data_IF_131374877435
#
_entry.id   IF_131374877435
#
_cell.length_a   1.000
_cell.length_b   1.000
_cell.length_c   1.000
_cell.angle_alpha   90.00
_cell.angle_beta   90.00
_cell.angle_gamma   90.00
#
_symmetry.space_group_name_H-M   'P 1'
#
loop_
_entity.id
_entity.type
_entity.pdbx_description
1 polymer ?
#
# COMPACT_ATOMS: atom_id res chain seq x y z
N UNK A 1 -21.92 -31.95 38.76
CA UNK A 1 -22.54 -31.12 37.77
C UNK A 1 -22.47 -29.22 37.98
N UNK A 2 -22.07 -28.52 37.02
CA UNK A 2 -21.68 -27.05 37.24
C UNK A 2 -22.29 -26.77 36.25
N UNK A 3 -23.33 -26.21 36.47
CA UNK A 3 -24.12 -25.14 35.34
C UNK A 3 -23.14 -23.96 35.32
N UNK A 4 -22.83 -23.41 33.84
CA UNK A 4 -22.35 -22.16 33.39
C UNK A 4 -23.55 -21.51 33.15
N UNK A 5 -23.59 -20.21 33.66
CA UNK A 5 -24.02 -18.82 33.53
C UNK A 5 -23.74 -18.24 32.36
N UNK A 6 -23.95 -17.84 31.61
CA UNK A 6 -23.54 -17.35 30.40
C UNK A 6 -24.33 -15.92 30.49
N UNK A 7 -22.69 -14.90 31.00
CA UNK A 7 -23.23 -13.57 30.65
C UNK A 7 -23.38 -13.30 29.14
N UNK A 8 -24.37 -12.52 29.37
CA UNK A 8 -24.54 -11.98 27.88
C UNK A 8 -24.63 -9.96 28.56
N UNK A 9 -23.60 -9.77 27.63
CA UNK A 9 -23.17 -8.10 27.67
C UNK A 9 -24.09 -7.88 26.51
N UNK A 10 -24.85 -6.86 27.52
CA UNK A 10 -26.26 -6.48 26.49
C UNK A 10 -25.58 -4.76 26.41
N UNK A 11 -25.31 -4.25 25.70
CA UNK A 11 -25.04 -2.82 25.56
C UNK A 11 -26.50 -1.89 24.32
N UNK A 12 -27.23 -1.50 25.28
CA UNK A 12 -28.22 -0.56 25.26
C UNK A 12 -27.85 0.57 25.10
N UNK A 13 -27.95 1.01 23.61
CA UNK A 13 -27.57 2.91 23.53
C UNK A 13 -29.31 2.97 23.09
N UNK A 14 -29.67 4.21 23.63
CA UNK A 14 -31.34 4.63 23.56
C UNK A 14 -30.76 5.75 22.87
N UNK A 15 -31.06 5.92 21.70
CA UNK A 15 -30.82 6.61 20.96
C UNK A 15 -32.50 7.43 20.68
N UNK A 16 -32.73 8.93 21.73
CA UNK A 16 -33.60 9.67 21.17
C UNK A 16 -33.84 10.39 19.95
N UNK A 17 -34.83 10.38 19.41
CA UNK A 17 -34.92 10.13 17.73
C UNK A 17 -34.93 11.82 18.01
N UNK A 18 -33.92 12.78 17.46
CA UNK A 18 -34.00 14.02 17.03
C UNK A 18 -35.01 14.59 15.71
N UNK A 19 -36.73 14.80 15.63
CA UNK A 19 -37.43 14.88 14.59
C UNK A 19 -37.09 16.27 13.97
N UNK A 20 -36.45 16.41 13.19
CA UNK A 20 -36.43 17.90 12.66
C UNK A 20 -37.07 17.83 11.54
N UNK A 21 -38.42 18.80 11.52
CA UNK A 21 -39.60 18.67 10.86
C UNK A 21 -39.13 19.65 9.19
N UNK A 22 -39.02 19.13 8.26
CA UNK A 22 -39.65 19.12 7.22
C UNK A 22 -38.77 19.13 6.21
N UNK A 23 -39.08 18.34 5.28
CA UNK A 23 -39.32 18.27 3.45
C UNK A 23 -39.38 17.03 3.15
N UNK A 24 -40.83 17.37 2.42
CA UNK A 24 -41.44 16.02 1.95
C UNK A 24 -40.95 15.88 0.65
N UNK A 25 -40.68 14.32 0.32
CA UNK A 25 -40.96 13.81 -0.81
C UNK A 25 -39.90 12.70 -1.17
N UNK A 26 -40.60 11.53 -1.19
CA UNK A 26 -39.99 10.28 -2.13
C UNK A 26 -40.24 8.81 -0.97
N UNK A 27 -41.02 7.74 -1.82
CA UNK A 27 -40.72 6.96 -1.11
C UNK A 27 -39.05 6.76 -0.85
N UNK A 28 -38.74 6.54 0.35
CA UNK A 28 -37.42 5.81 0.72
C UNK A 28 -37.41 4.52 1.29
N UNK A 29 -37.37 3.17 0.82
CA UNK A 29 -36.82 2.23 1.03
C UNK A 29 -35.89 2.05 2.07
N UNK A 30 -36.83 2.01 3.73
CA UNK A 30 -36.15 1.95 4.66
C UNK A 30 -34.81 0.74 4.82
N UNK A 31 -34.16 0.80 4.86
CA UNK A 31 -33.42 -0.56 4.78
C UNK A 31 -33.46 -0.93 6.33
N UNK A 32 -34.43 -1.57 6.72
CA UNK A 32 -33.84 -2.71 8.04
C UNK A 32 -33.05 -2.96 8.07
N UNK A 33 -32.19 -2.37 8.53
CA UNK A 33 -30.84 -3.07 9.07
C UNK A 33 -30.95 -4.16 10.55
N UNK A 34 -30.62 -5.41 10.25
CA UNK A 34 -31.16 -6.02 11.31
C UNK A 34 -30.41 -6.15 12.39
N UNK A 35 -30.90 -5.62 13.67
CA UNK A 35 -30.35 -5.65 15.02
C UNK A 35 -29.58 -6.43 15.47
N UNK A 36 -29.56 -7.91 15.44
CA UNK A 36 -28.69 -8.83 15.19
C UNK A 36 -28.32 -9.76 14.20
N UNK A 37 -27.47 -10.28 13.77
CA UNK A 37 -26.93 -11.42 12.57
C UNK A 37 -26.30 -12.20 13.21
N UNK A 38 -27.42 -12.89 13.49
CA UNK A 38 -26.91 -14.61 14.00
C UNK A 38 -26.39 -15.39 12.61
N UNK A 39 -24.72 -15.76 12.68
CA UNK A 39 -24.47 -16.59 11.80
C UNK A 39 -24.38 -17.97 12.02
N UNK A 40 -24.69 -19.02 10.54
CA UNK A 40 -24.84 -20.10 10.82
C UNK A 40 -23.55 -20.76 10.81
N UNK A 41 -22.65 -20.45 10.47
CA UNK A 41 -21.46 -20.83 10.20
C UNK A 41 -20.56 -19.59 10.47
N UNK A 42 -19.01 -20.24 10.82
CA UNK A 42 -18.08 -19.07 11.36
C UNK A 42 -17.51 -18.38 10.45
N UNK A 43 -18.03 -18.91 8.96
CA UNK A 43 -16.67 -17.88 7.96
C UNK A 43 -17.88 -17.15 7.38
N UNK A 44 -19.39 -17.12 7.59
CA UNK A 44 -20.74 -16.47 6.91
C UNK A 44 -20.17 -14.87 6.85
N UNK A 45 -19.84 -14.50 7.85
CA UNK A 45 -18.88 -12.67 8.09
C UNK A 45 -18.10 -12.15 6.61
N UNK A 46 -17.13 -13.39 6.40
CA UNK A 46 -16.20 -13.37 5.08
C UNK A 46 -16.83 -13.65 4.15
N UNK A 47 -17.91 -14.32 4.17
CA UNK A 47 -18.47 -14.58 2.91
C UNK A 47 -19.74 -12.91 2.99
N UNK A 48 -20.45 -12.22 3.72
CA UNK A 48 -20.75 -11.03 3.55
C UNK A 48 -19.45 -10.07 2.70
N UNK A 49 -18.37 -10.23 3.07
CA UNK A 49 -17.47 -9.32 3.19
C UNK A 49 -17.44 -9.68 1.13
N UNK A 50 -16.75 -10.81 0.96
CA UNK A 50 -16.53 -11.10 -0.30
C UNK A 50 -18.11 -10.69 -1.51
N UNK A 51 -18.80 -11.26 -0.77
CA UNK A 51 -19.86 -10.42 -1.83
C UNK A 51 -20.26 -9.29 -1.95
N UNK A 52 -20.32 -8.52 -0.92
CA UNK A 52 -20.04 -6.98 -1.01
C UNK A 52 -18.85 -6.53 -1.77
N UNK A 53 -17.79 -6.87 -2.11
CA UNK A 53 -16.72 -6.08 -3.05
C UNK A 53 -16.64 -6.70 -3.70
N UNK A 54 -16.97 -8.16 -4.27
CA UNK A 54 -16.49 -8.92 -5.74
C UNK A 54 -17.57 -9.46 -5.96
N UNK A 55 -19.17 -9.38 -5.04
CA UNK A 55 -19.92 -10.12 -6.21
C UNK A 55 -20.40 -11.49 -6.45
N UNK A 56 -19.57 -12.14 -5.35
CA UNK A 56 -19.66 -13.78 -5.12
C UNK A 56 -20.95 -14.60 -4.72
N UNK A 57 -21.86 -13.80 -4.58
CA UNK A 57 -23.40 -14.32 -4.18
C UNK A 57 -23.38 -15.84 -4.88
N UNK A 58 -23.29 -15.87 -6.10
CA UNK A 58 -23.24 -16.95 -6.86
C UNK A 58 -22.13 -18.44 -7.09
N UNK A 59 -21.43 -17.68 -6.77
CA UNK A 59 -20.42 -18.37 -6.19
C UNK A 59 -20.03 -19.73 -5.10
N UNK A 60 -20.82 -18.65 -4.03
CA UNK A 60 -20.82 -19.59 -2.78
C UNK A 60 -22.10 -20.00 -2.28
N UNK A 61 -23.82 -19.90 -3.06
CA UNK A 61 -24.80 -20.34 -3.00
C UNK A 61 -25.23 -21.76 -2.35
N UNK A 62 -24.67 -22.61 -3.33
CA UNK A 62 -24.66 -23.94 -3.67
C UNK A 62 -23.80 -24.46 -2.98
N UNK A 63 -22.57 -23.86 -1.95
CA UNK A 63 -21.30 -24.48 -1.42
C UNK A 63 -21.66 -24.76 -0.29
N UNK A 64 -21.10 -25.91 0.94
CA UNK A 64 -21.10 -26.32 2.32
C UNK A 64 -19.86 -25.59 2.41
N UNK A 65 -19.83 -24.54 3.22
CA UNK A 65 -18.69 -23.99 3.96
C UNK A 65 -17.82 -24.73 4.45
N UNK A 66 -17.55 -26.21 5.19
CA UNK A 66 -17.15 -27.36 5.50
C UNK A 66 -16.64 -28.40 4.95
N UNK A 67 -17.42 -28.26 3.70
CA UNK A 67 -16.75 -29.17 2.56
C UNK A 67 -15.01 -28.36 1.86
N UNK A 68 -14.65 -29.46 1.10
CA UNK A 68 -13.43 -29.32 0.97
C UNK A 68 -13.44 -28.53 -0.74
N UNK A 69 -12.62 -27.51 -0.95
CA UNK A 69 -12.82 -26.71 -2.07
C UNK A 69 -12.16 -27.30 -3.31
N UNK A 70 -12.98 -27.27 -4.34
CA UNK A 70 -12.07 -28.11 -5.33
C UNK A 70 -10.64 -26.54 -6.11
N UNK A 71 -9.81 -27.42 -6.47
CA UNK A 71 -8.65 -26.37 -7.73
C UNK A 71 -9.24 -26.09 -8.50
N UNK A 72 -10.22 -25.97 -9.20
CA UNK A 72 -11.01 -25.11 -10.21
C UNK A 72 -11.83 -23.93 -9.60
N UNK A 73 -12.45 -24.28 -7.90
CA UNK A 73 -12.82 -22.74 -7.38
C UNK A 73 -12.05 -22.48 -6.37
N UNK A 74 -10.70 -22.58 -6.09
CA UNK A 74 -10.03 -21.98 -5.35
C UNK A 74 -9.50 -21.52 -6.25
N UNK A 75 -8.98 -21.76 -7.93
CA UNK A 75 -8.05 -20.92 -8.41
C UNK A 75 -9.36 -19.57 -9.01
N UNK A 76 -10.40 -20.03 -9.43
CA UNK A 76 -11.45 -19.22 -9.38
C UNK A 76 -12.00 -17.58 -8.69
N UNK A 77 -11.74 -18.35 -6.71
CA UNK A 77 -12.03 -17.05 -5.73
C UNK A 77 -10.61 -16.40 -6.24
N UNK A 78 -9.51 -17.21 -6.15
CA UNK A 78 -8.36 -16.07 -5.94
C UNK A 78 -8.27 -14.97 -7.37
N UNK A 79 -8.64 -15.67 -8.14
CA UNK A 79 -8.61 -15.03 -9.85
C UNK A 79 -9.66 -13.46 -9.85
N UNK A 80 -11.14 -13.92 -9.15
CA UNK A 80 -11.43 -13.22 -8.91
C UNK A 80 -11.42 -12.13 -7.83
N UNK A 81 -10.30 -12.67 -6.67
CA UNK A 81 -10.57 -11.28 -5.87
C UNK A 81 -9.12 -10.79 -5.37
N UNK A 82 -8.22 -11.63 -5.23
CA UNK A 82 -6.69 -11.20 -4.99
C UNK A 82 -5.63 -11.06 -6.46
N UNK A 83 -6.02 -11.91 -7.66
CA UNK A 83 -4.81 -12.08 -8.82
C UNK A 83 -5.53 -12.67 -9.20
N UNK A 84 -5.67 -11.79 -10.76
CA UNK A 84 -6.03 -12.31 -11.89
C UNK A 84 -5.13 -13.22 -12.36
N UNK A 85 -3.92 -13.83 -12.30
CA UNK A 85 -3.30 -14.54 -13.20
C UNK A 85 -2.70 -15.62 -12.33
N UNK A 86 -3.62 -15.96 -11.34
CA UNK A 86 -3.39 -16.72 -10.29
C UNK A 86 -3.18 -18.49 -11.09
N UNK A 87 -2.06 -18.96 -10.65
CA UNK A 87 -2.38 -20.06 -10.84
C UNK A 87 -2.08 -21.51 -10.09
N UNK A 88 -3.09 -23.01 -9.97
CA UNK A 88 -2.06 -23.54 -8.89
C UNK A 88 -1.99 -24.83 -9.27
N UNK A 89 -1.11 -25.53 -9.40
CA UNK A 89 -0.05 -26.36 -9.89
C UNK A 89 0.29 -27.98 -8.61
N UNK A 90 -0.30 -27.88 -8.05
CA UNK A 90 0.18 -29.06 -6.99
C UNK A 90 -1.41 -29.86 -6.59
N UNK A 91 -0.96 -30.82 -6.55
CA UNK A 91 -2.34 -32.22 -6.46
C UNK A 91 -3.60 -31.89 -5.34
N UNK A 92 -3.04 -31.35 -4.42
CA UNK A 92 -3.86 -31.46 -3.35
C UNK A 92 -3.74 -29.86 -2.87
N UNK A 93 -4.99 -29.24 -1.91
CA UNK A 93 -5.26 -28.09 -1.81
C UNK A 93 -5.11 -28.22 -0.12
N UNK A 94 -3.77 -28.63 1.09
CA UNK A 94 -3.75 -28.98 2.18
C UNK A 94 -3.46 -27.45 2.53
N UNK A 95 -3.99 -27.18 4.16
CA UNK A 95 -3.84 -25.88 4.53
C UNK A 95 -2.75 -25.07 4.59
N UNK A 96 -1.15 -25.77 4.67
CA UNK A 96 -0.06 -25.23 4.72
C UNK A 96 0.15 -24.92 3.17
N UNK A 97 -0.24 -25.40 2.26
CA UNK A 97 -0.07 -24.93 1.05
C UNK A 97 -1.00 -23.71 0.87
N UNK A 98 -1.97 -24.00 1.01
CA UNK A 98 -3.03 -22.77 1.01
C UNK A 98 -2.44 -21.07 1.82
N UNK A 99 -2.06 -21.37 2.85
CA UNK A 99 -1.53 -20.47 3.60
C UNK A 99 -0.19 -19.98 2.92
N UNK A 100 0.67 -20.88 2.03
CA UNK A 100 1.73 -20.71 1.76
C UNK A 100 1.62 -19.50 0.09
N UNK A 101 0.61 -19.90 -0.23
CA UNK A 101 0.26 -19.02 -1.78
C UNK A 101 -0.64 -18.03 -1.29
N UNK A 102 -1.28 -18.17 -0.31
CA UNK A 102 -1.92 -16.43 -0.01
C UNK A 102 -0.71 -15.59 0.62
N UNK A 103 0.02 -15.71 1.44
CA UNK A 103 1.02 -15.26 1.58
C UNK A 103 2.49 -14.82 1.41
N UNK A 104 1.91 -15.30 -0.28
CA UNK A 104 3.06 -15.06 -1.24
C UNK A 104 2.28 -13.86 -2.07
N UNK A 105 0.72 -13.96 -2.55
CA UNK A 105 0.04 -13.04 -3.03
C UNK A 105 0.62 -11.93 -2.27
N UNK A 106 -0.20 -12.10 -0.43
CA UNK A 106 0.42 -10.98 0.39
C UNK A 106 1.84 -10.04 -0.12
N UNK A 107 2.98 -10.85 -0.02
CA UNK A 107 4.17 -10.68 -0.55
C UNK A 107 4.39 -10.02 -1.27
N UNK A 108 4.05 -10.13 -2.37
CA UNK A 108 4.26 -9.97 -3.98
C UNK A 108 3.15 -8.44 -3.85
N UNK A 109 1.89 -8.02 -3.37
CA UNK A 109 0.94 -7.01 -3.06
C UNK A 109 1.90 -6.40 -2.69
N UNK A 110 2.27 -6.01 -1.55
CA UNK A 110 2.87 -5.46 -0.31
C UNK A 110 4.77 -5.21 -1.14
N UNK A 111 5.44 -5.57 -2.24
CA UNK A 111 6.40 -5.36 -2.90
C UNK A 111 7.37 -6.40 -1.96
N UNK A 112 7.16 -7.43 -1.42
CA UNK A 112 8.14 -7.72 -0.50
C UNK A 112 8.86 -8.94 -0.85
N UNK A 113 9.80 -9.55 -0.59
CA UNK A 113 10.70 -10.68 -0.87
C UNK A 113 10.13 -11.43 0.11
N UNK A 114 9.27 -12.56 -0.05
CA UNK A 114 8.96 -13.61 1.46
C UNK A 114 10.15 -14.17 1.75
N UNK A 115 10.87 -14.90 0.87
CA UNK A 115 11.99 -15.40 2.06
C UNK A 115 13.08 -14.30 2.33
N UNK A 116 13.00 -12.93 2.79
CA UNK A 116 14.17 -12.20 3.13
C UNK A 116 13.22 -11.62 4.57
N UNK A 117 12.03 -11.55 4.20
CA UNK A 117 11.22 -11.09 5.77
C UNK A 117 11.77 -12.04 7.04
N UNK A 118 12.05 -11.18 7.85
CA UNK A 118 12.88 -11.17 9.28
C UNK A 118 11.50 -12.16 10.28
N UNK A 119 12.16 -13.64 10.67
CA UNK A 119 10.69 -14.14 11.57
C UNK A 119 11.01 -14.49 13.07
N UNK A 120 10.36 -13.99 14.15
CA UNK A 120 11.15 -14.23 15.28
C UNK A 120 10.88 -16.11 15.03
N UNK A 121 12.28 -16.59 15.99
CA UNK A 121 11.47 -18.08 15.99
C UNK A 121 10.82 -18.29 17.28
N UNK A 122 9.65 -18.42 17.15
CA UNK A 122 8.87 -18.93 18.34
C UNK A 122 7.79 -20.06 17.74
N UNK A 123 7.21 -20.82 18.96
CA UNK A 123 6.07 -21.82 18.91
C UNK A 123 4.60 -21.27 18.23
N UNK A 124 4.45 -21.08 17.56
CA UNK A 124 3.09 -20.65 17.16
C UNK A 124 1.79 -21.16 17.20
N UNK A 125 2.32 -22.73 17.08
CA UNK A 125 1.14 -23.35 16.78
C UNK A 125 1.28 -24.80 17.36
N UNK A 126 0.29 -25.53 18.26
CA UNK A 126 0.71 -27.04 18.94
C UNK A 126 1.46 -28.06 18.50
N UNK A 127 1.48 -27.77 16.84
CA UNK A 127 1.42 -28.76 15.90
C UNK A 127 2.61 -28.41 14.70
N UNK A 128 3.64 -27.53 15.10
CA UNK A 128 4.26 -26.50 14.56
C UNK A 128 5.36 -27.50 13.74
N UNK A 129 5.22 -28.62 14.20
CA UNK A 129 6.54 -30.09 13.72
C UNK A 129 5.95 -30.25 12.62
N UNK A 130 4.79 -30.45 12.18
CA UNK A 130 4.10 -31.44 11.41
C UNK A 130 4.31 -30.18 10.35
N UNK A 131 4.20 -29.28 9.87
CA UNK A 131 4.47 -28.22 8.50
C UNK A 131 5.65 -28.53 7.82
N UNK A 132 5.89 -28.74 6.75
CA UNK A 132 6.85 -29.32 6.38
C UNK A 132 7.53 -27.85 6.23
N UNK A 133 9.13 -28.46 5.94
CA UNK A 133 9.78 -27.00 6.00
C UNK A 133 9.85 -26.35 4.93
N UNK A 134 9.43 -26.57 3.63
CA UNK A 134 9.35 -25.39 2.74
C UNK A 134 8.08 -24.34 3.28
N UNK A 135 7.23 -24.86 4.01
CA UNK A 135 6.29 -23.97 3.97
C UNK A 135 6.16 -23.24 5.45
N UNK A 136 7.10 -23.56 6.10
CA UNK A 136 7.26 -23.42 7.65
C UNK A 136 7.19 -21.35 7.85
N UNK A 137 8.18 -20.92 7.14
CA UNK A 137 8.44 -19.66 6.70
C UNK A 137 7.50 -19.02 6.37
N UNK A 138 6.98 -19.52 5.33
CA UNK A 138 5.39 -18.21 4.99
C UNK A 138 4.28 -18.48 6.04
N UNK A 139 4.02 -19.84 6.82
CA UNK A 139 2.99 -20.16 7.54
C UNK A 139 3.42 -18.91 8.81
N UNK A 140 4.85 -18.60 9.26
CA UNK A 140 5.32 -18.03 10.39
C UNK A 140 4.74 -16.39 10.38
N UNK A 141 4.84 -16.18 8.89
CA UNK A 141 4.80 -14.78 8.75
C UNK A 141 3.14 -14.79 8.07
N UNK A 142 2.28 -15.64 7.99
CA UNK A 142 0.71 -15.57 7.96
C UNK A 142 0.21 -15.51 9.46
N UNK A 143 0.86 -16.19 10.17
CA UNK A 143 0.37 -15.51 11.44
C UNK A 143 0.90 -14.00 12.12
N UNK A 144 1.92 -14.10 11.63
CA UNK A 144 2.29 -12.29 11.94
C UNK A 144 1.53 -11.61 11.50
N UNK A 145 0.94 -11.80 10.25
CA UNK A 145 0.56 -10.71 9.28
C UNK A 145 -1.16 -11.07 9.51
N UNK A 146 -1.45 -11.70 10.66
CA UNK A 146 -2.84 -11.83 10.87
C UNK A 146 -3.81 -12.69 9.58
N UNK A 147 -2.95 -12.97 8.46
CA UNK A 147 -3.47 -13.52 7.36
C UNK A 147 -4.21 -15.39 7.42
N UNK A 148 -3.33 -16.07 8.40
CA UNK A 148 -3.55 -17.44 8.72
C UNK A 148 -3.73 -17.41 10.87
N UNK A 149 -4.80 -18.55 10.86
CA UNK A 149 -4.82 -18.12 12.35
C UNK A 149 -5.05 -20.22 12.24
N UNK A 150 -4.37 -20.25 13.87
CA UNK A 150 -4.96 -21.63 14.66
C UNK A 150 -6.18 -21.89 14.60
N UNK A 151 -6.88 -23.22 14.25
CA UNK A 151 -7.96 -23.61 14.96
C UNK A 151 -8.29 -23.42 16.49
N UNK A 152 -9.12 -24.19 17.41
CA UNK A 152 -9.21 -24.38 18.74
C UNK A 152 -7.43 -24.87 19.40
N UNK A 153 -7.21 -24.23 20.85
CA UNK A 153 -6.06 -24.31 21.16
C UNK A 153 -4.93 -24.57 20.50
N UNK A 154 -4.85 -23.48 19.39
CA UNK A 154 -3.90 -23.09 18.59
C UNK A 154 -3.49 -23.99 17.94
N UNK A 155 -4.31 -25.26 17.45
CA UNK A 155 -3.56 -26.23 16.21
C UNK A 155 -4.34 -25.60 14.74
N UNK A 156 -2.73 -25.82 13.74
CA UNK A 156 -2.72 -25.62 12.47
C UNK A 156 -3.27 -26.23 11.60
N UNK A 157 -3.21 -27.67 12.11
CA UNK A 157 -3.29 -29.18 11.13
C UNK A 157 -3.24 -28.69 9.58
N UNK A 158 -1.93 -28.70 9.83
CA UNK A 158 -1.02 -28.46 8.26
C UNK A 158 -1.17 -29.14 7.19
N UNK A 159 -1.87 -30.55 7.55
CA UNK A 159 -1.98 -31.69 6.36
C UNK A 159 -4.04 -31.97 5.87
N UNK A 160 -4.46 -30.56 6.59
CA UNK A 160 -6.00 -31.06 6.70
C UNK A 160 -6.30 -30.29 5.24
N UNK A 161 -7.53 -30.68 4.47
CA UNK A 161 -7.86 -30.18 3.42
C UNK A 161 -8.06 -28.39 3.46
N UNK A 162 -8.18 -28.02 2.87
CA UNK A 162 -8.67 -26.84 2.86
C UNK A 162 -10.40 -26.80 2.58
N UNK A 163 -11.10 -26.01 3.37
CA UNK A 163 -12.56 -25.60 3.08
C UNK A 163 -13.08 -24.65 2.40
N UNK A 164 -14.44 -24.69 1.88
CA UNK A 164 -14.46 -23.27 1.18
C UNK A 164 -14.68 -22.03 2.42
N UNK A 165 -15.05 -22.36 3.54
CA UNK A 165 -14.81 -21.23 4.51
C UNK A 165 -13.33 -20.70 4.92
N UNK A 166 -12.90 -21.55 4.70
CA UNK A 166 -11.43 -21.28 5.15
C UNK A 166 -10.84 -20.35 3.80
N UNK A 167 -11.34 -21.06 3.22
CA UNK A 167 -10.51 -20.13 1.92
C UNK A 167 -11.38 -18.82 1.54
N UNK A 168 -12.65 -18.46 1.80
CA UNK A 168 -13.06 -17.46 2.14
C UNK A 168 -12.19 -16.16 3.55
N UNK A 169 -12.31 -16.93 4.45
CA UNK A 169 -11.49 -16.22 5.54
C UNK A 169 -10.04 -16.17 5.03
N UNK A 170 -8.89 -16.79 4.19
CA UNK A 170 -8.27 -16.49 3.57
C UNK A 170 -7.87 -15.47 2.75
N UNK A 171 -8.59 -15.14 1.91
CA UNK A 171 -8.88 -14.11 0.77
C UNK A 171 -9.06 -12.58 1.69
N UNK A 172 -10.50 -12.67 2.67
CA UNK A 172 -10.24 -11.13 3.25
C UNK A 172 -9.27 -11.22 4.69
N UNK A 173 -8.68 -12.59 4.87
CA UNK A 173 -7.53 -12.10 6.04
C UNK A 173 -6.14 -11.45 5.14
N UNK A 174 -6.01 -11.53 3.76
CA UNK A 174 -4.74 -11.63 2.79
C UNK A 174 -4.94 -9.65 2.48
N UNK A 175 -6.62 -9.89 2.40
CA UNK A 175 -6.67 -8.58 2.03
C UNK A 175 -6.41 -7.27 2.89
N UNK A 176 -7.18 -7.46 4.09
CA UNK A 176 -7.08 -7.08 5.55
C UNK A 176 -5.61 -6.91 5.49
N UNK A 177 -4.73 -7.72 5.54
CA UNK A 177 -3.34 -8.19 5.85
C UNK A 177 -2.42 -6.46 4.65
N UNK A 178 -3.05 -6.73 3.53
CA UNK A 178 -2.17 -6.19 2.38
C UNK A 178 -2.47 -4.90 2.94
N UNK A 179 -4.22 -4.59 2.91
CA UNK A 179 -4.03 -3.17 3.40
C UNK A 179 -3.77 -2.79 5.13
N UNK A 180 -3.52 -3.34 6.02
CA UNK A 180 -2.42 -3.14 7.23
C UNK A 180 -1.09 -3.06 6.56
N UNK A 181 -0.31 -3.71 5.52
CA UNK A 181 0.80 -3.44 5.38
C UNK A 181 1.11 -1.86 4.56
N UNK A 182 0.22 -2.08 3.60
CA UNK A 182 0.19 -0.85 2.66
C UNK A 182 0.29 0.81 3.65
N UNK A 183 -1.10 0.81 4.74
CA UNK A 183 -1.28 1.23 5.59
C UNK A 183 -0.07 2.01 6.43
N UNK A 184 0.99 0.72 6.60
CA UNK A 184 2.15 0.89 7.60
C UNK A 184 3.26 1.38 6.43
N UNK A 185 3.19 0.95 5.72
CA UNK A 185 4.56 1.31 5.02
C UNK A 185 4.04 2.98 3.99
N UNK A 186 2.83 3.12 3.59
CA UNK A 186 2.42 4.88 4.34
C UNK A 186 1.60 4.87 5.01
N UNK A 187 2.29 5.44 6.54
CA UNK A 187 1.55 5.59 7.43
C UNK A 187 0.72 6.79 7.16
N UNK A 188 -0.56 6.53 6.80
CA UNK A 188 -1.45 7.61 6.81
C UNK A 188 -1.12 8.09 8.48
N UNK A 189 -0.56 8.98 8.38
CA UNK A 189 -0.13 10.19 9.31
C UNK A 189 -1.63 10.86 9.13
N UNK A 190 -2.80 10.44 10.08
CA UNK A 190 -3.78 10.98 10.39
C UNK A 190 -3.47 12.42 10.02
N UNK A 191 -4.00 13.17 9.02
CA UNK A 191 -3.80 14.36 8.91
C UNK A 191 -2.70 14.72 8.35
N UNK A 192 -2.14 14.72 7.27
CA UNK A 192 -0.99 15.41 6.43
C UNK A 192 -1.37 14.94 5.08
N UNK A 193 -0.42 15.94 4.44
CA UNK A 193 0.04 16.26 2.88
C UNK A 193 1.46 14.55 2.89
N UNK A 194 1.10 14.15 1.94
CA UNK A 194 2.86 13.40 1.21
C UNK A 194 2.84 13.86 -0.30
N UNK A 195 3.64 14.12 -0.44
CA UNK A 195 4.50 14.34 -1.67
C UNK A 195 5.08 13.02 -2.39
N UNK A 196 4.37 12.28 -3.38
CA UNK A 196 5.18 11.17 -4.10
C UNK A 196 5.59 11.43 -5.12
N UNK A 197 6.44 10.47 -6.07
CA UNK A 197 7.38 11.15 -7.02
C UNK A 197 8.17 9.24 -7.37
N UNK A 198 7.90 9.04 -8.77
CA UNK A 198 8.79 8.03 -9.70
C UNK A 198 9.35 8.91 -10.49
N UNK A 199 10.17 8.09 -11.33
CA UNK A 199 11.18 8.82 -12.11
C UNK A 199 11.03 7.40 -13.45
N UNK A 200 11.12 8.01 -14.83
CA UNK A 200 11.91 6.98 -16.21
C UNK A 200 12.88 7.30 -16.77
N UNK A 201 13.73 7.06 -17.03
CA UNK A 201 14.94 7.53 -17.57
C UNK A 201 14.86 6.88 -18.83
N UNK A 202 15.10 7.59 -19.94
CA UNK A 202 15.40 6.71 -21.68
C UNK A 202 16.97 8.01 -21.62
N UNK A 203 17.40 7.36 -23.05
CA UNK A 203 18.34 8.02 -23.69
C UNK A 203 18.20 9.60 -24.17
N UNK A 204 17.23 9.99 -24.28
CA UNK A 204 17.25 11.58 -24.48
C UNK A 204 16.63 12.17 -23.45
N UNK A 205 15.72 11.79 -22.15
CA UNK A 205 14.93 12.42 -21.25
C UNK A 205 14.94 11.61 -20.02
N UNK A 206 14.85 12.29 -19.47
CA UNK A 206 14.15 12.05 -17.53
C UNK A 206 12.53 12.36 -17.44
N UNK A 207 11.86 11.48 -17.06
CA UNK A 207 10.33 11.87 -16.62
C UNK A 207 10.19 11.66 -15.52
N UNK A 208 9.59 12.59 -14.86
CA UNK A 208 9.33 13.02 -13.57
C UNK A 208 7.90 12.92 -13.50
N UNK A 209 7.38 11.72 -12.59
CA UNK A 209 6.09 11.83 -12.28
C UNK A 209 5.92 11.71 -10.73
N UNK A 210 4.63 12.78 -10.73
CA UNK A 210 4.96 12.82 -8.93
C UNK A 210 3.31 13.33 -8.14
N UNK A 211 2.93 13.45 -7.24
CA UNK A 211 1.94 13.33 -6.64
C UNK A 211 1.34 13.55 -5.19
N UNK A 212 0.50 14.77 -4.96
CA UNK A 212 0.52 15.48 -3.52
C UNK A 212 -0.82 14.79 -2.93
N UNK A 213 -0.28 13.56 -2.34
CA UNK A 213 -1.68 12.77 -1.73
C UNK A 213 -2.30 13.41 -0.27
N UNK A 214 -3.32 13.29 -0.30
CA UNK A 214 -4.35 13.51 1.05
C UNK A 214 -4.49 12.14 1.97
N UNK A 215 -3.67 12.16 3.00
CA UNK A 215 -3.89 11.39 3.99
C UNK A 215 -4.81 11.91 5.06
N UNK A 216 -5.67 13.07 4.97
CA UNK A 216 -6.80 13.63 5.62
C UNK A 216 -8.27 12.47 5.74
N UNK A 217 -8.79 12.79 6.47
CA UNK A 217 -9.89 12.28 6.93
C UNK A 217 -11.01 13.28 6.14
N UNK A 218 -10.89 14.50 5.98
CA UNK A 218 -11.81 15.47 5.57
C UNK A 218 -11.04 16.32 4.42
N UNK A 219 -11.74 16.97 3.46
CA UNK A 219 -11.30 17.33 1.84
C UNK A 219 -10.28 18.72 2.46
N UNK A 220 -9.40 19.63 2.12
CA UNK A 220 -8.77 20.17 1.85
C UNK A 220 -8.28 20.92 1.00
N UNK A 221 -8.90 22.08 1.22
CA UNK A 221 -8.77 23.24 0.30
C UNK A 221 -7.00 23.62 0.19
N UNK A 222 -6.49 23.67 -0.99
CA UNK A 222 -5.30 24.42 -1.23
C UNK A 222 -5.32 25.60 -2.05
N UNK A 223 -3.86 26.16 -1.76
CA UNK A 223 -4.33 27.18 -2.48
C UNK A 223 -2.80 27.77 -3.39
N UNK A 224 -2.59 27.92 -4.44
CA UNK A 224 -1.47 28.37 -5.45
C UNK A 224 -1.32 29.65 -5.85
N UNK A 225 -0.18 30.22 -5.26
CA UNK A 225 -0.04 31.78 -5.70
C UNK A 225 -0.22 32.42 -7.22
N UNK A 226 0.57 31.67 -8.17
CA UNK A 226 0.53 31.58 -9.72
C UNK A 226 0.14 30.12 -10.38
N UNK A 227 0.40 30.76 -11.69
CA UNK A 227 0.15 29.09 -12.02
C UNK A 227 1.22 28.34 -12.14
N UNK A 228 2.51 28.65 -11.19
CA UNK A 228 3.32 28.22 -10.64
C UNK A 228 3.28 26.64 -9.79
N UNK A 229 2.71 25.53 -9.68
CA UNK A 229 2.10 24.64 -9.02
C UNK A 229 3.52 23.82 -8.21
N UNK A 230 4.73 23.72 -8.84
CA UNK A 230 5.76 23.16 -8.44
C UNK A 230 6.79 23.60 -9.04
N UNK A 231 8.20 22.69 -8.57
CA UNK A 231 9.25 23.20 -8.67
C UNK A 231 10.09 22.12 -7.90
N UNK A 232 10.57 21.41 -9.83
CA UNK A 232 11.89 20.62 -9.92
C UNK A 232 12.90 21.22 -9.60
N UNK A 233 14.05 20.72 -9.30
CA UNK A 233 15.77 21.37 -9.31
C UNK A 233 16.58 20.29 -9.03
N UNK A 234 17.11 19.63 -10.27
CA UNK A 234 18.46 18.56 -10.14
C UNK A 234 19.48 18.75 -9.66
N UNK A 235 20.50 17.96 -9.27
CA UNK A 235 21.44 18.25 -8.73
C UNK A 235 22.30 17.05 -9.03
N UNK A 236 23.76 17.24 -9.66
CA UNK A 236 24.66 16.78 -9.85
C UNK A 236 25.13 16.11 -8.50
N UNK A 237 26.51 14.76 -8.55
CA UNK A 237 27.16 14.28 -6.96
C UNK A 237 27.91 15.30 -6.35
N UNK A 238 27.95 16.58 -7.42
CA UNK A 238 28.99 17.79 -6.33
C UNK A 238 28.13 19.01 -5.76
N UNK A 239 26.71 18.14 -6.12
CA UNK A 239 25.20 19.35 -5.46
C UNK A 239 25.45 20.45 -6.44
N UNK A 240 25.84 20.42 -7.69
CA UNK A 240 25.79 21.66 -8.39
C UNK A 240 24.23 21.65 -9.41
N UNK A 241 23.30 22.34 -9.00
CA UNK A 241 22.12 22.30 -9.73
C UNK A 241 22.25 22.49 -11.35
N UNK A 242 22.10 21.52 -12.31
CA UNK A 242 21.79 21.36 -13.65
C UNK A 242 20.66 21.63 -14.02
N UNK A 243 19.32 21.69 -13.46
CA UNK A 243 18.29 21.80 -14.33
C UNK A 243 17.34 22.17 -12.76
N UNK A 244 16.33 23.32 -13.02
CA UNK A 244 15.29 24.11 -12.48
C UNK A 244 14.20 24.28 -13.57
N UNK A 245 12.92 23.73 -13.17
CA UNK A 245 11.74 23.69 -13.59
C UNK A 245 11.77 25.13 -14.07
N UNK A 246 11.30 26.10 -13.53
CA UNK A 246 10.93 27.40 -13.76
C UNK A 246 11.65 28.13 -14.62
N UNK A 247 12.70 28.25 -14.30
CA UNK A 247 14.29 28.63 -15.28
C UNK A 247 13.46 28.69 -16.91
N UNK A 248 13.60 29.73 -17.64
CA UNK A 248 12.75 30.09 -18.98
C UNK A 248 11.43 30.24 -19.20
N UNK A 249 11.11 29.74 -18.10
CA UNK A 249 9.43 29.56 -17.73
C UNK A 249 8.72 30.91 -17.40
N UNK A 250 7.87 31.35 -17.60
CA UNK A 250 6.49 32.28 -17.31
C UNK A 250 5.35 31.72 -16.71
N UNK A 251 5.00 32.19 -15.74
CA UNK A 251 3.87 31.71 -14.96
C UNK A 251 2.82 33.11 -14.67
N UNK A 252 1.55 32.45 -15.08
CA UNK A 252 0.58 33.40 -14.88
C UNK A 252 0.45 33.88 -13.47
N UNK A 253 0.11 35.05 -13.05
CA UNK A 253 -0.08 35.69 -11.25
C UNK A 253 -1.39 34.95 -11.24
N UNK A 254 -2.15 34.39 -11.45
CA UNK A 254 -3.21 34.01 -11.07
C UNK A 254 -3.61 33.13 -9.97
N UNK A 255 -4.18 33.62 -8.73
CA UNK A 255 -4.71 32.48 -7.71
C UNK A 255 -5.34 31.42 -8.10
N UNK A 256 -4.77 30.12 -7.81
CA UNK A 256 -5.56 29.20 -8.17
C UNK A 256 -5.98 28.13 -6.96
N UNK A 257 -7.22 27.53 -6.75
CA UNK A 257 -7.48 26.98 -5.58
C UNK A 257 -8.16 25.62 -6.04
N UNK A 258 -7.51 24.13 -5.39
CA UNK A 258 -7.54 23.01 -5.70
C UNK A 258 -8.30 22.43 -4.41
N UNK A 259 -9.33 21.52 -4.09
CA UNK A 259 -9.76 20.62 -3.43
C UNK A 259 -9.60 19.55 -3.52
N UNK A 260 -9.11 19.01 -2.54
CA UNK A 260 -8.66 17.40 -2.52
C UNK A 260 -9.02 16.73 -1.37
N UNK A 261 -9.81 15.76 -2.02
CA UNK A 261 -10.45 15.10 -1.02
C UNK A 261 -10.44 13.77 -0.14
N UNK A 262 -10.78 13.32 0.90
CA UNK A 262 -9.98 12.11 1.57
C UNK A 262 -9.79 11.48 0.31
N UNK A 263 -8.03 10.73 0.66
CA UNK A 263 -7.76 9.82 -0.50
C UNK A 263 -7.18 9.73 -1.65
N UNK A 264 -7.76 11.62 -2.31
CA UNK A 264 -7.48 11.89 -3.40
C UNK A 264 -5.64 12.09 -3.56
N UNK A 265 -5.23 12.60 -4.97
CA UNK A 265 -3.86 12.88 -5.15
C UNK A 265 -4.22 14.07 -6.27
N UNK A 266 -3.42 15.55 -6.15
CA UNK A 266 -3.00 15.77 -7.34
C UNK A 266 -1.86 15.59 -7.73
N UNK A 267 -1.72 15.34 -9.12
CA UNK A 267 -0.74 14.54 -10.33
C UNK A 267 -0.44 15.29 -11.38
N UNK A 268 0.89 15.67 -11.25
CA UNK A 268 1.82 15.99 -12.41
C UNK A 268 3.14 14.91 -13.01
N UNK A 269 3.42 15.47 -14.02
CA UNK A 269 4.14 15.19 -15.19
C UNK A 269 5.43 16.44 -15.56
N UNK A 270 6.28 15.82 -15.85
CA UNK A 270 7.49 17.08 -16.19
C UNK A 270 8.44 16.08 -17.15
N UNK A 271 9.30 16.78 -18.07
CA UNK A 271 10.37 16.04 -18.77
C UNK A 271 11.36 16.77 -18.63
N UNK A 272 12.58 16.39 -18.55
CA UNK A 272 13.92 16.91 -18.46
C UNK A 272 14.64 16.25 -19.50
N UNK A 273 15.27 17.01 -20.57
CA UNK A 273 15.88 16.35 -22.17
C UNK A 273 17.39 16.05 -21.48
N UNK A 274 17.97 15.64 -20.14
CA UNK A 274 19.06 15.94 -19.81
C UNK A 274 19.87 16.33 -20.37
N UNK A 275 19.84 17.82 -20.84
CA UNK A 275 20.68 19.22 -20.71
C UNK A 275 20.87 19.86 -18.87
N UNK A 276 22.20 20.37 -19.22
CA UNK A 276 22.25 21.18 -18.12
C UNK A 276 21.93 22.43 -18.48
N UNK A 277 22.00 24.01 -17.75
CA UNK A 277 21.60 25.19 -17.95
C UNK A 277 22.44 25.70 -19.26
N UNK A 278 23.97 25.30 -19.70
CA UNK A 278 24.16 25.91 -20.83
C UNK A 278 23.82 25.01 -21.96
N UNK A 279 23.21 24.25 -22.11
CA UNK A 279 22.75 23.10 -22.88
C UNK A 279 23.65 22.00 -23.27
N UNK A 280 24.55 21.88 -22.76
CA UNK A 280 25.42 20.84 -22.89
C UNK A 280 24.77 19.20 -22.39
N UNK A 281 24.75 18.48 -22.74
CA UNK A 281 24.21 16.98 -22.46
C UNK A 281 24.84 16.53 -21.67
N UNK A 282 23.96 15.85 -20.74
CA UNK A 282 24.90 15.17 -19.34
C UNK A 282 25.05 13.52 -19.28
N UNK A 283 26.17 13.48 -18.89
CA UNK A 283 26.54 11.95 -18.89
C UNK A 283 25.98 11.36 -18.13
N UNK A 284 26.14 9.71 -18.37
CA UNK A 284 26.27 8.84 -17.18
C UNK A 284 26.30 9.21 -16.01
N UNK A 285 25.74 9.43 -14.96
CA UNK A 285 25.93 9.78 -13.35
C UNK A 285 24.65 10.10 -12.25
N UNK A 286 25.19 9.79 -11.14
CA UNK A 286 24.51 10.07 -9.93
C UNK A 286 23.55 11.64 -10.02
N UNK A 287 22.09 11.78 -9.98
CA UNK A 287 21.71 13.10 -9.97
C UNK A 287 20.74 12.41 -8.86
N UNK A 288 20.42 14.12 -7.85
CA UNK A 288 19.19 14.23 -7.31
C UNK A 288 18.59 15.07 -7.47
N UNK A 289 17.04 14.91 -7.39
CA UNK A 289 16.12 15.70 -8.03
C UNK A 289 15.03 16.04 -7.28
N UNK A 290 15.02 17.24 -6.29
CA UNK A 290 14.02 17.40 -5.46
C UNK A 290 12.76 18.34 -5.83
N UNK A 291 11.63 17.44 -5.52
CA UNK A 291 10.59 18.14 -5.96
C UNK A 291 10.00 18.93 -5.00
N UNK A 292 9.29 19.79 -5.15
CA UNK A 292 8.56 20.97 -4.09
C UNK A 292 7.50 21.53 -4.70
N UNK A 293 6.18 21.06 -3.99
CA UNK A 293 5.11 21.05 -4.30
C UNK A 293 4.64 22.93 -3.81
N UNK A 294 4.73 24.08 -4.65
CA UNK A 294 4.23 24.67 -4.32
C UNK A 294 2.60 25.14 -3.35
N UNK A 295 2.07 24.23 -2.95
CA UNK A 295 0.71 24.21 -2.26
C UNK A 295 1.05 25.38 -0.54
N UNK A 296 -0.21 25.83 -0.59
CA UNK A 296 -0.67 26.58 0.41
C UNK A 296 -1.50 26.25 1.39
N UNK A 297 -2.18 26.47 2.60
CA UNK A 297 -3.56 26.21 3.13
C UNK A 297 -4.51 26.95 2.64
N UNK A 298 -5.86 26.92 1.81
CA UNK A 298 -6.25 28.01 1.29
C UNK A 298 -6.93 28.74 2.99
N UNK A 299 -7.02 29.75 3.13
CA UNK A 299 -7.39 30.80 4.08
C UNK A 299 -8.96 30.86 4.94
N UNK A 300 -9.54 30.13 3.64
CA UNK A 300 -11.30 29.67 3.57
C UNK A 300 -11.66 30.47 3.05
N UNK A 301 -13.41 31.12 3.00
CA UNK A 301 -14.03 31.46 2.94
C UNK A 301 -14.43 33.12 4.07
N UNK A 302 -13.67 34.09 3.69
CA UNK A 302 -13.67 35.11 4.59
C UNK A 302 -15.00 35.63 5.06
N UNK A 303 -15.14 34.87 6.55
CA UNK A 303 -16.28 34.98 6.72
C UNK A 303 -15.38 35.46 8.31
N UNK A 304 -15.35 36.98 8.82
CA UNK A 304 -15.27 37.53 9.99
C UNK A 304 -14.28 37.13 11.03
N UNK A 305 -13.55 35.80 10.82
CA UNK A 305 -12.86 35.30 12.15
C UNK A 305 -11.72 34.64 11.39
N UNK A 306 -10.45 35.21 12.02
CA UNK A 306 -9.03 34.94 11.61
C UNK A 306 -9.12 33.48 11.89
N UNK A 307 -9.17 32.53 11.23
CA UNK A 307 -8.86 31.43 11.60
C UNK A 307 -7.56 30.82 11.31
N UNK A 308 -6.44 31.31 12.08
CA UNK A 308 -5.22 30.70 11.97
C UNK A 308 -4.67 29.19 10.73
N UNK A 309 -4.19 30.17 9.99
CA UNK A 309 -3.83 28.74 8.92
C UNK A 309 -2.52 28.64 9.41
N UNK A 310 -2.73 27.20 10.07
CA UNK A 310 -1.64 26.28 10.16
C UNK A 310 -0.62 26.04 8.76
N UNK A 311 0.30 26.39 8.61
CA UNK A 311 1.17 26.43 7.57
C UNK A 311 1.39 25.35 6.98
N UNK A 312 1.30 24.41 6.10
CA UNK A 312 1.35 23.10 5.40
C UNK A 312 2.99 22.72 5.75
N UNK A 313 3.43 22.06 6.90
CA UNK A 313 4.82 21.59 7.04
C UNK A 313 5.54 21.53 5.61
N UNK A 314 6.59 21.72 5.28
CA UNK A 314 7.17 21.78 3.84
C UNK A 314 7.87 20.36 3.58
N UNK A 315 7.89 19.55 4.54
CA UNK A 315 8.43 18.43 4.22
C UNK A 315 7.24 17.50 3.69
N UNK A 316 5.93 17.86 4.05
CA UNK A 316 5.01 16.99 3.27
C UNK A 316 4.62 17.66 1.64
N UNK A 317 4.85 18.80 1.16
CA UNK A 317 5.64 19.10 0.52
C UNK A 317 6.76 18.90 -0.20
N UNK A 318 7.79 18.21 -0.77
CA UNK A 318 8.85 18.08 -0.71
C UNK A 318 8.99 16.25 -0.51
N UNK A 319 9.55 16.02 -2.05
CA UNK A 319 9.96 14.72 -2.49
C UNK A 319 11.54 14.87 -2.89
N UNK A 320 12.84 14.28 -2.61
CA UNK A 320 13.75 14.06 -2.96
C UNK A 320 13.87 12.91 -3.66
N UNK A 321 14.51 12.45 -5.02
CA UNK A 321 14.81 11.27 -5.38
C UNK A 321 15.93 11.11 -6.49
N UNK A 322 17.21 10.08 -5.41
CA UNK A 322 18.35 9.76 -5.79
C UNK A 322 18.33 9.23 -7.51
N UNK A 323 18.30 9.25 -8.54
CA UNK A 323 18.47 8.87 -9.84
C UNK A 323 19.78 8.26 -10.32
N UNK A 324 20.13 7.56 -11.03
CA UNK A 324 21.29 7.51 -12.15
C UNK A 324 21.10 7.56 -13.65
N UNK A 325 21.72 8.48 -14.59
CA UNK A 325 21.60 8.51 -16.00
C UNK A 325 22.51 7.81 -16.09
N UNK A 326 21.59 6.29 -17.36
CA UNK A 326 22.83 5.88 -18.11
C UNK A 326 22.95 5.52 -19.73
N UNK A 327 23.47 5.02 -20.36
CA UNK A 327 23.26 5.20 -21.82
C UNK A 327 22.26 3.40 -21.90
N UNK A 328 21.38 3.85 -22.89
CA UNK A 328 20.86 2.45 -23.55
C UNK A 328 21.48 2.03 -24.79
N UNK A 329 21.98 0.76 -25.05
CA UNK A 329 21.92 0.25 -26.97
C UNK A 329 20.76 0.37 -27.79
N UNK A 330 21.00 0.15 -28.92
CA UNK A 330 19.68 0.14 -29.94
C UNK A 330 18.59 -0.55 -29.22
N UNK A 331 18.71 -1.77 -28.88
CA UNK A 331 17.42 -2.89 -28.52
C UNK A 331 16.93 -2.37 -26.97
N UNK A 332 17.01 -0.88 -26.42
CA UNK A 332 16.75 -0.31 -25.15
C UNK A 332 17.56 -1.07 -23.77
N UNK A 333 18.57 -1.43 -23.83
CA UNK A 333 19.26 -2.38 -22.71
C UNK A 333 20.08 -1.54 -22.48
N UNK A 334 20.09 -1.22 -21.00
CA UNK A 334 21.73 -0.68 -20.36
C UNK A 334 22.86 -0.81 -21.27
N UNK A 335 23.87 -0.26 -21.28
CA UNK A 335 24.61 -0.46 -21.92
C UNK A 335 25.99 -1.05 -20.88
N UNK A 336 27.20 -1.97 -21.76
CA UNK A 336 28.33 -2.46 -20.64
C UNK A 336 29.09 -1.77 -19.62
N UNK A 337 28.81 -0.95 -20.69
CA UNK A 337 29.71 0.51 -19.65
C UNK A 337 29.05 1.43 -18.86
N UNK A 338 27.76 1.92 -18.95
CA UNK A 338 26.93 2.00 -18.39
C UNK A 338 26.47 0.79 -16.83
N UNK A 339 26.44 -0.25 -16.92
CA UNK A 339 26.05 -1.38 -16.26
C UNK A 339 27.03 -1.54 -15.64
N UNK A 340 28.65 -1.46 -16.07
CA UNK A 340 29.57 -1.99 -14.96
C UNK A 340 29.79 -0.49 -14.02
N UNK A 341 30.10 0.77 -14.54
CA UNK A 341 29.64 1.66 -13.55
C UNK A 341 29.01 2.01 -12.79
N UNK A 342 27.60 1.50 -12.88
CA UNK A 342 26.38 0.83 -11.60
C UNK A 342 26.78 0.51 -10.80
N UNK A 343 27.36 -1.45 -11.38
CA UNK A 343 27.40 -2.29 -10.20
C UNK A 343 28.72 -1.04 -9.50
N UNK A 344 29.85 -1.24 -9.81
CA UNK A 344 31.17 -0.83 -9.54
C UNK A 344 30.50 0.61 -8.50
N UNK A 345 29.75 1.22 -8.75
CA UNK A 345 29.26 2.39 -7.38
C UNK A 345 28.50 1.33 -6.32
N UNK A 346 27.74 0.47 -6.82
CA UNK A 346 26.84 -0.66 -5.60
C UNK A 346 28.09 -1.17 -5.17
N UNK A 347 29.51 -1.43 -5.20
CA UNK A 347 29.96 -2.38 -4.69
C UNK A 347 30.31 -2.11 -3.91
N UNK A 348 31.30 -0.33 -4.38
CA UNK A 348 31.65 0.46 -3.61
C UNK A 348 30.77 0.70 -2.48
N UNK A 349 29.54 1.34 -2.59
CA UNK A 349 28.74 1.87 -1.36
C UNK A 349 28.69 0.13 -0.19
N UNK A 350 28.65 -0.76 -0.64
CA UNK A 350 28.30 -2.27 0.06
C UNK A 350 29.64 -2.08 1.01
N UNK A 351 30.34 -1.68 0.38
CA UNK A 351 31.65 -1.72 0.83
C UNK A 351 32.47 -1.01 2.50
N UNK A 352 32.24 0.56 1.64
CA UNK A 352 31.43 1.28 2.33
C UNK A 352 30.77 1.18 3.78
N UNK A 353 29.61 1.02 3.69
CA UNK A 353 28.84 0.33 4.66
C UNK A 353 29.16 -0.52 5.58
N UNK A 354 29.96 -1.66 5.11
CA UNK A 354 30.50 -2.75 5.34
C UNK A 354 31.67 -2.22 6.26
N UNK A 355 32.60 -1.39 5.75
CA UNK A 355 33.62 -0.60 7.04
C UNK A 355 32.67 0.03 8.14
N UNK A 356 31.88 0.82 8.03
CA UNK A 356 31.00 1.64 9.02
C UNK A 356 29.92 0.49 10.00
N UNK A 357 30.18 -0.47 9.46
CA UNK A 357 29.38 -1.16 10.59
C UNK A 357 30.68 -2.35 11.53
N UNK A 358 31.44 -2.45 10.81
CA UNK A 358 32.22 -3.62 11.30
C UNK A 358 33.72 -2.96 12.59
N UNK A 359 33.72 -1.63 13.40
CA UNK A 359 34.34 -1.37 14.61
C UNK A 359 33.32 -0.81 15.50
N UNK A 360 32.41 -0.85 16.18
CA UNK A 360 32.10 -0.57 17.01
C UNK A 360 31.50 -1.59 18.01
N UNK A 361 32.04 -2.50 17.78
CA UNK A 361 32.26 -3.92 18.56
C UNK A 361 32.71 -4.95 18.90
N UNK A 362 34.50 -4.21 18.80
CA UNK A 362 35.24 -5.31 18.93
C UNK A 362 36.71 -4.13 19.82
N UNK A 363 35.74 -3.20 20.93
CA UNK A 363 36.69 -3.49 21.93
C UNK A 363 35.47 -2.67 23.37
N UNK A 364 35.12 -3.74 24.03
CA UNK A 364 35.09 -3.34 25.29
C UNK A 364 34.64 -5.39 25.29
#
# INVERSE_FOLDING_TARGET
>A
MKNKILNKILVVLLLTILVIPGVAYGEEDYTIMPISIEYTHWADKYIDTLNLEYNTEEFFENKDLDDEISTEDLVFLIQNTLKDDFEYNQEEITREKAVYEFTKIWAQKTEQNLDEIATIKMIIYADTEKIDAEYNHAVTVAYMKGIAEGRGERIFDPKALLTYGEAAALVVKTEEAVEEEMKNQNPIVEGKFETRGYYEVTNDMVTFNFELFSHYEESKELMFSSGQQFEITVTNENGEEVYKFSEGKAFTMALMYETLEPGEAITWSDEWDRTDKEGNYLESGKYKAKIEILAAQSPGPVEEEKVETEDIPKEQLIKTIEFTLYELDEEGRITSESAENIIEDKATKVMETLKVKNFESLAD
#
